data_IF_266813722389
#
_entry.id   IF_266813722389
#
_cell.length_a   1.000
_cell.length_b   1.000
_cell.length_c   1.000
_cell.angle_alpha   90.00
_cell.angle_beta   90.00
_cell.angle_gamma   90.00
#
_symmetry.space_group_name_H-M   'P 1'
#
loop_
_entity.id
_entity.type
_entity.pdbx_description
1 polymer ?
#
# COMPACT_ATOMS: atom_id res chain seq x y z
N UNK A 1 12.15 0.13 16.55
CA UNK A 1 12.19 -0.71 14.90
C UNK A 1 11.11 -1.07 14.97
N UNK A 2 10.23 -1.33 13.63
CA UNK A 2 9.07 -2.66 13.34
C UNK A 2 9.66 -4.06 13.15
N UNK A 3 8.61 -4.81 13.92
CA UNK A 3 8.86 -6.49 13.28
C UNK A 3 8.11 -6.57 12.18
N UNK A 4 8.62 -7.07 10.83
CA UNK A 4 7.80 -7.72 10.24
C UNK A 4 7.87 -9.02 10.34
N UNK A 5 6.57 -10.16 10.08
CA UNK A 5 6.05 -11.35 10.00
C UNK A 5 5.55 -11.65 8.60
N UNK A 6 6.17 -12.19 7.84
CA UNK A 6 5.81 -12.64 6.32
C UNK A 6 5.32 -13.94 6.42
N UNK A 7 4.64 -14.06 5.53
CA UNK A 7 3.83 -15.38 4.94
C UNK A 7 2.92 -15.32 6.16
N UNK A 8 2.09 -14.96 6.80
CA UNK A 8 0.97 -15.83 8.13
C UNK A 8 0.02 -16.10 7.00
N UNK A 9 -0.45 -17.24 7.09
CA UNK A 9 -1.51 -17.77 6.66
C UNK A 9 -3.14 -17.70 7.48
N UNK A 10 -4.29 -17.61 7.41
CA UNK A 10 -5.07 -17.38 7.45
C UNK A 10 -6.25 -18.22 6.49
N UNK A 11 -7.15 -18.84 7.31
CA UNK A 11 -7.89 -19.54 6.16
C UNK A 11 -9.07 -18.89 5.61
N UNK A 12 -9.94 -18.96 4.60
CA UNK A 12 -10.89 -17.73 3.82
C UNK A 12 -11.52 -17.80 4.84
N UNK A 13 -11.96 -18.87 5.88
CA UNK A 13 -13.45 -18.03 6.95
C UNK A 13 -12.71 -17.81 8.22
N UNK A 14 -11.48 -17.88 8.39
CA UNK A 14 -10.97 -17.10 9.19
C UNK A 14 -11.43 -15.55 9.60
N UNK A 15 -11.47 -14.63 10.69
CA UNK A 15 -11.75 -13.74 10.11
C UNK A 15 -10.38 -12.92 10.52
N UNK A 16 -10.14 -11.54 9.75
CA UNK A 16 -8.61 -10.50 9.86
C UNK A 16 -8.68 -10.19 11.44
N UNK A 17 -9.88 -9.79 11.92
CA UNK A 17 -9.83 -9.80 13.39
C UNK A 17 -8.35 -10.69 13.91
N UNK A 18 -8.61 -11.67 14.02
CA UNK A 18 -8.02 -12.60 14.78
C UNK A 18 -6.26 -12.21 14.22
N UNK A 19 -5.87 -11.50 13.51
CA UNK A 19 -4.41 -11.54 13.05
C UNK A 19 -3.66 -10.92 14.56
N UNK A 20 -4.09 -10.29 15.10
CA UNK A 20 -3.18 -9.89 16.03
C UNK A 20 -2.94 -10.82 17.02
N UNK A 21 -3.81 -11.64 17.60
CA UNK A 21 -3.59 -13.27 18.13
C UNK A 21 -2.33 -13.88 17.53
N UNK A 22 -2.46 -14.05 16.48
CA UNK A 22 -1.77 -14.85 15.52
C UNK A 22 -0.22 -13.76 15.45
N UNK A 23 -0.20 -12.60 15.46
CA UNK A 23 1.04 -11.86 15.59
C UNK A 23 1.98 -11.96 17.09
N UNK A 24 0.83 -11.72 17.84
CA UNK A 24 1.44 -12.34 19.29
C UNK A 24 2.25 -13.34 19.34
N UNK A 25 1.20 -14.54 19.21
CA UNK A 25 1.28 -15.89 19.51
C UNK A 25 3.06 -16.19 18.42
N UNK A 26 3.12 -16.09 17.30
CA UNK A 26 4.14 -15.89 16.57
C UNK A 26 5.72 -15.30 17.26
N UNK A 27 5.50 -14.22 17.61
CA UNK A 27 6.39 -13.35 18.56
C UNK A 27 6.72 -13.99 20.20
N UNK A 28 6.12 -15.11 20.48
CA UNK A 28 5.92 -15.75 21.73
C UNK A 28 5.74 -14.80 22.88
N UNK A 29 4.87 -14.22 22.43
CA UNK A 29 3.87 -12.53 23.59
C UNK A 29 2.52 -13.89 23.79
N UNK A 30 2.07 -13.32 25.06
CA UNK A 30 0.45 -13.54 25.16
C UNK A 30 -0.60 -12.94 24.15
N UNK A 31 -1.36 -14.19 23.64
CA UNK A 31 -2.66 -13.20 22.97
C UNK A 31 -3.11 -12.08 23.14
N UNK A 32 -3.03 -12.11 24.42
CA UNK A 32 -3.78 -10.46 24.80
C UNK A 32 -3.14 -9.40 24.73
N UNK A 33 -1.54 -9.89 24.50
CA UNK A 33 -0.84 -8.50 24.50
C UNK A 33 -0.82 -7.52 23.60
N UNK A 34 -0.97 -5.93 23.92
CA UNK A 34 -1.38 -4.91 22.90
C UNK A 34 -0.49 -4.89 21.52
N UNK A 35 -0.79 -5.04 20.42
CA UNK A 35 0.34 -4.41 19.91
C UNK A 35 -0.15 -3.13 18.84
N UNK A 36 0.66 -2.69 18.26
CA UNK A 36 0.28 -1.67 17.33
C UNK A 36 0.67 -2.60 15.83
N UNK A 37 -0.17 -2.78 14.56
CA UNK A 37 0.78 -3.21 13.85
C UNK A 37 -0.34 -2.51 12.59
N UNK A 38 -0.01 -3.04 11.38
CA UNK A 38 -0.68 -3.04 10.29
C UNK A 38 -0.22 -4.06 8.98
N UNK A 39 -1.30 -4.14 8.23
CA UNK A 39 -0.52 -5.37 6.98
C UNK A 39 -0.22 -4.03 5.77
N UNK A 40 0.95 -4.88 5.75
CA UNK A 40 2.23 -4.34 4.72
C UNK A 40 1.63 -5.31 3.12
N UNK A 41 1.06 -6.17 3.91
CA UNK A 41 0.34 -6.89 2.09
C UNK A 41 -0.41 -7.92 2.33
N UNK A 42 -1.77 -8.28 1.70
CA UNK A 42 -2.53 -8.96 1.95
C UNK A 42 -2.67 -10.13 0.70
N UNK A 43 -2.89 -11.17 0.42
CA UNK A 43 -2.68 -12.16 -0.88
C UNK A 43 -3.59 -13.08 -0.60
N UNK A 44 -4.84 -13.40 -1.26
CA UNK A 44 -5.10 -14.59 -2.17
C UNK A 44 -4.52 -15.47 -2.38
N UNK A 45 -4.45 -16.77 -1.48
CA UNK A 45 -3.73 -18.21 -2.22
C UNK A 45 -4.88 -19.18 -2.61
N UNK A 46 -5.18 -19.15 -3.67
CA UNK A 46 -6.22 -19.88 -4.44
C UNK A 46 -5.09 -20.53 -5.67
N UNK A 47 -4.71 -21.15 -5.56
CA UNK A 47 -3.82 -22.18 -5.72
C UNK A 47 -4.42 -23.58 -5.84
N UNK A 48 -4.80 -23.89 -5.11
CA UNK A 48 -5.27 -25.29 -4.65
C UNK A 48 -7.17 -24.92 -3.87
N UNK A 49 -8.33 -25.01 -4.97
CA UNK A 49 -9.40 -24.76 -4.82
C UNK A 49 -10.01 -25.04 -3.59
N UNK A 50 -9.60 -26.18 -3.34
CA UNK A 50 -10.33 -27.10 -1.65
C UNK A 50 -9.44 -26.15 -0.50
N UNK A 51 -8.42 -25.32 -0.26
CA UNK A 51 -7.81 -25.01 -0.04
C UNK A 51 -6.98 -22.93 0.06
N UNK A 52 -8.49 -22.70 0.58
CA UNK A 52 -8.02 -21.10 0.30
C UNK A 52 -7.61 -20.37 1.82
N UNK A 53 -6.60 -19.73 1.28
CA UNK A 53 -5.96 -19.40 2.33
C UNK A 53 -5.30 -17.34 2.47
N UNK A 54 -5.49 -16.82 2.91
CA UNK A 54 -5.17 -15.33 2.78
C UNK A 54 -3.73 -15.52 3.28
N UNK A 55 -2.76 -15.32 2.72
CA UNK A 55 -1.37 -14.58 2.71
C UNK A 55 -1.01 -13.49 3.14
N UNK A 56 -0.72 -13.18 4.57
CA UNK A 56 -0.16 -11.95 5.09
C UNK A 56 0.83 -11.67 5.53
N UNK A 57 1.69 -10.15 4.85
CA UNK A 57 2.80 -9.66 5.65
C UNK A 57 2.39 -8.17 6.97
N UNK A 58 2.62 -8.52 7.95
CA UNK A 58 2.28 -7.43 8.77
C UNK A 58 3.70 -6.98 9.64
N UNK A 59 3.32 -5.50 9.83
CA UNK A 59 4.67 -4.96 10.30
C UNK A 59 3.76 -5.10 11.70
N UNK A 60 4.63 -5.10 12.61
CA UNK A 60 4.36 -5.26 14.29
C UNK A 60 5.38 -4.10 15.07
N UNK A 61 4.74 -3.19 16.02
CA UNK A 61 5.41 -1.99 16.49
C UNK A 61 5.10 -2.46 18.48
N UNK A 62 6.04 -2.44 18.93
CA UNK A 62 5.85 -2.89 20.37
C UNK A 62 7.23 -2.29 20.98
N UNK A 63 6.90 -1.82 22.19
CA UNK A 63 8.01 -1.79 23.20
C UNK A 63 8.68 -2.77 23.78
N UNK A 64 9.67 -2.28 23.54
CA UNK A 64 11.11 -3.53 24.30
C UNK A 64 12.13 -3.80 23.34
N UNK A 65 13.13 -4.61 23.40
CA UNK A 65 14.16 -5.19 22.38
C UNK A 65 13.52 -6.05 21.15
N UNK A 66 13.03 -5.41 20.31
CA UNK A 66 12.83 -6.06 19.12
C UNK A 66 13.45 -7.19 18.52
N UNK A 67 14.96 -6.67 18.97
CA UNK A 67 16.35 -8.17 18.03
C UNK A 67 16.24 -9.37 19.16
N UNK A 68 15.77 -9.31 20.13
CA UNK A 68 15.60 -10.32 20.81
C UNK A 68 14.23 -11.09 20.85
N UNK A 69 13.46 -10.21 20.68
CA UNK A 69 11.98 -10.87 20.59
C UNK A 69 11.97 -11.32 18.78
N UNK A 70 12.98 -11.11 17.78
CA UNK A 70 13.24 -11.72 16.36
C UNK A 70 13.80 -12.85 16.60
N UNK A 71 15.01 -12.92 17.13
CA UNK A 71 15.70 -13.85 17.44
C UNK A 71 15.48 -14.82 17.88
N UNK A 72 14.12 -14.53 19.37
CA UNK A 72 13.42 -15.50 19.83
C UNK A 72 12.62 -16.35 18.71
N UNK A 73 12.04 -15.88 17.84
CA UNK A 73 10.51 -16.03 16.84
C UNK A 73 11.56 -16.49 15.81
N UNK A 74 12.31 -16.20 15.23
CA UNK A 74 13.26 -17.22 14.32
C UNK A 74 13.64 -18.59 14.53
N UNK A 75 13.56 -18.83 15.64
CA UNK A 75 14.04 -20.31 16.57
C UNK A 75 12.76 -20.74 16.41
N UNK A 76 11.56 -20.40 16.70
CA UNK A 76 10.56 -21.13 17.05
C UNK A 76 9.52 -21.32 15.81
N UNK A 77 9.09 -20.09 14.49
CA UNK A 77 8.32 -20.64 13.69
C UNK A 77 8.80 -21.70 13.09
N UNK A 78 7.99 -21.76 12.14
CA UNK A 78 8.34 -22.82 10.77
C UNK A 78 8.25 -22.09 9.60
N UNK A 79 8.90 -22.36 8.43
CA UNK A 79 8.44 -22.10 7.27
C UNK A 79 6.93 -22.49 6.69
N UNK A 80 6.22 -21.63 5.88
CA UNK A 80 7.42 -20.47 5.24
C UNK A 80 7.29 -19.04 6.20
N UNK A 81 6.31 -18.94 6.94
CA UNK A 81 6.26 -17.53 8.30
C UNK A 81 7.95 -17.31 8.44
N UNK A 82 8.35 -16.16 8.10
CA UNK A 82 9.15 -15.62 8.54
C UNK A 82 9.14 -14.43 9.51
N UNK A 83 10.34 -14.15 10.37
CA UNK A 83 9.92 -13.10 10.76
C UNK A 83 11.30 -12.27 10.81
N UNK A 84 11.53 -10.61 11.10
CA UNK A 84 12.61 -10.21 10.52
C UNK A 84 12.32 -8.97 11.61
N UNK A 85 13.93 -7.81 11.73
CA UNK A 85 13.44 -6.28 11.90
C UNK A 85 13.40 -5.64 10.66
N UNK A 86 12.05 -4.74 10.62
CA UNK A 86 11.74 -3.94 10.16
C UNK A 86 11.92 -2.78 9.69
N UNK A 87 12.28 -1.93 8.94
CA UNK A 87 12.03 -0.78 8.52
C UNK A 87 11.88 0.02 7.04
N UNK A 88 10.72 0.51 7.61
CA UNK A 88 9.98 1.17 6.07
C UNK A 88 10.82 1.84 5.43
N UNK A 89 11.42 1.64 4.02
CA UNK A 89 12.19 2.42 3.28
C UNK A 89 11.59 4.08 3.18
N UNK A 90 11.69 5.20 3.80
CA UNK A 90 11.54 6.14 3.60
C UNK A 90 11.25 6.73 2.02
N UNK A 91 10.39 7.32 1.66
CA UNK A 91 9.88 7.88 0.32
C UNK A 91 10.90 9.49 0.54
N UNK A 92 12.03 9.46 -0.29
CA UNK A 92 13.25 10.07 -0.31
C UNK A 92 12.81 11.05 -1.77
N UNK A 93 12.32 12.44 -1.30
CA UNK A 93 11.93 13.30 -2.71
C UNK A 93 13.27 13.55 -3.28
N UNK A 94 13.52 14.01 -4.54
CA UNK A 94 14.90 14.32 -5.12
C UNK A 94 15.48 15.57 -4.33
N UNK A 95 16.76 16.05 -3.98
CA UNK A 95 17.09 17.83 -4.09
C UNK A 95 16.53 18.11 -5.39
N UNK A 96 15.93 19.69 -4.84
CA UNK A 96 15.36 20.87 -5.92
C UNK A 96 16.67 21.09 -6.57
N UNK A 97 17.07 21.39 -7.67
CA UNK A 97 17.50 21.86 -9.10
C UNK A 97 18.34 23.11 -7.74
N UNK A 98 19.32 24.07 -8.92
CA UNK A 98 19.93 24.79 -7.85
C UNK A 98 19.65 26.07 -8.58
N UNK A 99 19.02 26.01 -9.80
CA UNK A 99 18.46 27.31 -10.93
C UNK A 99 16.93 27.36 -10.56
N UNK A 100 16.51 28.56 -10.52
CA UNK A 100 15.22 28.94 -10.92
C UNK A 100 14.53 28.75 -12.30
N UNK A 101 13.44 28.31 -11.91
CA UNK A 101 12.66 28.23 -13.40
C UNK A 101 11.86 29.39 -14.14
N UNK A 102 12.28 29.47 -15.12
CA UNK A 102 11.59 30.82 -16.08
C UNK A 102 10.30 31.02 -16.04
N UNK A 103 9.42 29.73 -15.85
CA UNK A 103 8.45 29.47 -16.05
C UNK A 103 8.00 28.55 -15.69
N UNK A 104 6.44 28.21 -14.98
CA UNK A 104 5.52 27.06 -14.23
C UNK A 104 6.21 25.51 -15.19
N UNK A 105 6.44 24.97 -14.44
CA UNK A 105 6.33 23.61 -15.32
C UNK A 105 4.79 23.54 -15.15
N UNK A 106 4.80 22.45 -16.76
CA UNK A 106 3.57 21.91 -17.48
C UNK A 106 3.50 20.53 -17.34
N UNK A 107 2.04 19.65 -16.72
CA UNK A 107 1.95 18.89 -16.63
C UNK A 107 0.51 18.69 -18.01
N UNK A 108 0.95 17.66 -18.65
CA UNK A 108 0.14 17.16 -19.73
C UNK A 108 -0.60 15.78 -19.52
N UNK A 109 -1.83 15.60 -19.25
CA UNK A 109 -2.69 14.81 -19.13
C UNK A 109 -3.21 14.47 -16.99
N UNK A 110 -4.16 14.83 -16.53
CA UNK A 110 -4.57 14.48 -14.98
C UNK A 110 -4.62 13.00 -14.64
N UNK A 111 -4.42 11.82 -15.68
CA UNK A 111 -4.08 10.57 -15.22
C UNK A 111 -3.49 10.30 -14.16
N UNK A 112 -3.32 9.29 -13.18
CA UNK A 112 -2.44 8.92 -12.09
C UNK A 112 -0.97 9.42 -12.16
N UNK A 113 -0.15 9.13 -13.51
CA UNK A 113 1.04 9.41 -13.34
C UNK A 113 1.08 11.19 -13.64
N UNK A 114 0.18 11.88 -14.39
CA UNK A 114 0.28 13.25 -14.13
C UNK A 114 -0.26 14.00 -13.32
N UNK A 115 -1.15 13.48 -12.23
CA UNK A 115 -1.48 14.03 -11.12
C UNK A 115 -0.83 13.87 -9.82
N UNK A 116 0.29 12.73 -9.97
CA UNK A 116 1.48 12.79 -9.15
C UNK A 116 2.73 13.15 -9.23
N UNK A 117 2.42 13.27 -10.85
CA UNK A 117 3.95 14.71 -11.16
C UNK A 117 3.50 15.75 -10.22
N UNK A 118 2.31 16.33 -10.38
CA UNK A 118 1.94 17.97 -10.76
C UNK A 118 1.97 17.75 -8.88
N UNK A 119 1.09 16.69 -7.95
CA UNK A 119 1.26 16.66 -6.64
C UNK A 119 2.85 16.68 -5.99
N UNK A 120 3.70 16.29 -6.32
CA UNK A 120 5.14 16.66 -6.24
C UNK A 120 5.61 17.73 -6.50
N UNK A 121 5.50 18.05 -7.53
CA UNK A 121 5.74 19.38 -7.66
C UNK A 121 5.37 21.05 -7.19
N UNK A 122 4.48 20.73 -6.42
CA UNK A 122 2.94 21.62 -6.18
C UNK A 122 3.56 21.50 -4.38
N UNK A 123 3.83 19.91 -3.90
CA UNK A 123 4.73 19.95 -2.80
C UNK A 123 5.71 20.84 -2.22
N UNK A 124 6.78 20.91 -3.76
CA UNK A 124 7.87 21.17 -3.67
C UNK A 124 8.04 22.78 -3.89
N UNK A 125 6.73 23.45 -3.97
CA UNK A 125 6.64 24.74 -4.68
C UNK A 125 6.99 25.26 -6.08
N UNK A 126 6.70 24.16 -6.97
CA UNK A 126 6.78 24.81 -8.36
C UNK A 126 5.51 24.74 -9.24
N UNK A 127 4.72 24.85 -8.28
CA UNK A 127 3.36 25.70 -8.77
C UNK A 127 3.32 24.70 -10.22
N UNK A 128 3.02 23.77 -10.07
CA UNK A 128 2.51 23.16 -11.85
C UNK A 128 1.44 23.34 -12.55
N UNK A 129 1.09 24.23 -13.65
CA UNK A 129 0.17 23.86 -14.23
C UNK A 129 -0.48 22.75 -15.00
N UNK A 130 -1.58 21.94 -15.28
CA UNK A 130 -1.71 20.94 -15.63
C UNK A 130 -3.19 20.97 -16.33
N UNK A 131 -2.48 20.40 -17.73
CA UNK A 131 -3.67 20.35 -18.77
C UNK A 131 -4.38 19.19 -19.01
N UNK A 132 -5.72 18.92 -18.85
CA UNK A 132 -6.07 17.71 -19.25
C UNK A 132 -7.15 18.11 -20.36
N UNK A 133 -7.15 17.21 -21.38
CA UNK A 133 -7.99 17.25 -23.00
C UNK A 133 -9.68 17.04 -22.22
N UNK A 134 -9.70 15.72 -21.37
CA UNK A 134 -10.69 14.98 -20.91
C UNK A 134 -11.59 15.98 -19.88
N UNK A 135 -12.65 15.71 -19.61
CA UNK A 135 -13.89 16.66 -19.17
C UNK A 135 -13.46 16.26 -17.28
N UNK A 136 -14.31 16.97 -16.63
CA UNK A 136 -13.95 16.94 -15.21
C UNK A 136 -14.49 15.12 -15.20
N UNK A 137 -14.09 14.87 -13.92
CA UNK A 137 -14.37 13.24 -13.92
C UNK A 137 -15.94 13.06 -13.85
N UNK A 138 -16.78 14.14 -13.05
CA UNK A 138 -18.67 14.02 -12.65
C UNK A 138 -19.01 13.63 -14.32
N UNK A 139 -18.41 14.95 -15.10
CA UNK A 139 -19.46 14.53 -16.51
C UNK A 139 -18.55 13.26 -17.34
N UNK A 140 -17.48 13.19 -17.66
CA UNK A 140 -16.59 12.05 -17.73
C UNK A 140 -17.58 10.44 -17.71
N UNK A 141 -17.74 10.24 -16.08
CA UNK A 141 -18.94 9.47 -16.04
C UNK A 141 -20.32 9.33 -16.52
N UNK A 142 -21.05 10.31 -16.59
CA UNK A 142 -22.13 10.54 -17.78
C UNK A 142 -21.66 10.02 -19.25
N UNK A 143 -20.96 10.83 -19.46
CA UNK A 143 -20.41 10.16 -21.15
C UNK A 143 -19.62 8.73 -21.00
N UNK A 144 -19.39 7.88 -19.92
CA UNK A 144 -18.93 6.96 -20.34
C UNK A 144 -19.99 6.20 -20.92
N UNK A 145 -21.25 6.79 -19.23
CA UNK A 145 -22.01 5.48 -19.23
C UNK A 145 -23.83 5.45 -20.40
N UNK A 146 -23.70 7.07 -21.00
CA UNK A 146 -24.26 7.67 -22.32
C UNK A 146 -23.83 6.51 -23.56
N UNK A 147 -22.29 6.55 -23.50
CA UNK A 147 -22.00 5.32 -24.41
C UNK A 147 -22.10 4.22 -24.11
N UNK A 148 -21.62 3.31 -23.06
CA UNK A 148 -22.10 1.86 -22.48
C UNK A 148 -23.41 1.83 -22.52
N UNK A 149 -24.26 2.78 -22.70
CA UNK A 149 -25.74 2.28 -22.84
C UNK A 149 -26.44 2.32 -24.76
N UNK A 150 -25.18 2.71 -25.45
CA UNK A 150 -25.49 2.33 -26.80
C UNK A 150 -25.58 3.78 -27.85
N UNK A 151 -25.35 4.81 -26.99
CA UNK A 151 -24.88 6.19 -27.38
C UNK A 151 -23.64 6.63 -27.98
N UNK A 152 -23.51 7.43 -28.61
CA UNK A 152 -22.55 7.96 -29.51
C UNK A 152 -20.71 8.00 -28.59
N UNK A 153 -19.73 7.56 -29.15
CA UNK A 153 -18.83 7.95 -28.77
C UNK A 153 -18.27 9.19 -28.79
N UNK A 154 -17.64 10.30 -27.79
CA UNK A 154 -17.19 11.64 -27.19
C UNK A 154 -15.40 10.43 -27.40
N UNK A 155 -15.15 11.32 -29.04
CA UNK A 155 -13.71 11.50 -29.00
C UNK A 155 -12.31 11.56 -27.34
N UNK A 156 -13.11 12.93 -26.72
CA UNK A 156 -12.50 13.61 -26.47
C UNK A 156 -13.37 13.44 -24.57
N UNK A 157 -14.00 12.22 -24.24
CA UNK A 157 -14.92 11.87 -23.24
C UNK A 157 -14.82 10.46 -22.70
N UNK A 158 -14.47 9.41 -22.53
CA UNK A 158 -14.58 8.46 -22.77
C UNK A 158 -13.30 7.65 -21.63
#
# INVERSE_FOLDING_TARGET
>A
MAIRIANLRLDIDEPEAMLPEHLARILGLRPTTPLTWRILRKALDARNKDSLHFVYNAEVVLPGDERRIVAHARRNVRPPVAVDLYTEEPFILPTPGTRPLAHRPVVVGSGPGGLAAAYFLAEQGYRPLVLERGRPVRQRIHDVRAFDAGGPLDPESN
#
